data_IF_706341209952
#
_entry.id   IF_706341209952
#
_cell.length_a   1.000
_cell.length_b   1.000
_cell.length_c   1.000
_cell.angle_alpha   90.00
_cell.angle_beta   90.00
_cell.angle_gamma   90.00
#
_symmetry.space_group_name_H-M   'P 1'
#
loop_
_entity.id
_entity.type
_entity.pdbx_description
1 polymer ?
#
# COMPACT_ATOMS: atom_id res chain seq x y z
N UNK A 1 -16.71 -1.66 1.82
CA UNK A 1 -16.39 -1.25 0.23
C UNK A 1 -17.13 -1.55 -0.61
N UNK A 2 -17.45 -0.50 -1.74
CA UNK A 2 -18.17 -0.98 -2.84
C UNK A 2 -17.90 -2.48 -3.36
N UNK A 3 -18.59 -3.16 -4.46
CA UNK A 3 -18.10 -3.88 -5.64
C UNK A 3 -17.34 -3.29 -6.46
N UNK A 4 -17.76 -2.44 -7.09
CA UNK A 4 -17.44 -1.43 -8.18
C UNK A 4 -15.60 -1.35 -7.70
N UNK A 5 -15.13 -1.05 -6.75
CA UNK A 5 -14.28 -0.88 -5.91
C UNK A 5 -13.50 -1.85 -5.41
N UNK A 6 -14.32 -3.25 -4.96
CA UNK A 6 -13.67 -4.34 -5.09
C UNK A 6 -13.36 -4.95 -6.33
N UNK A 7 -13.90 -5.21 -7.28
CA UNK A 7 -13.51 -4.84 -8.79
C UNK A 7 -12.26 -4.79 -8.96
N UNK A 8 -12.52 -3.24 -9.36
CA UNK A 8 -11.18 -2.01 -9.58
C UNK A 8 -9.88 -2.57 -8.58
N UNK A 9 -9.91 -3.09 -7.27
CA UNK A 9 -8.05 -3.43 -6.07
C UNK A 9 -8.19 -4.97 -6.99
N UNK A 10 -8.95 -6.12 -7.35
CA UNK A 10 -9.14 -7.51 -7.62
C UNK A 10 -8.61 -7.48 -9.15
N UNK A 11 -8.31 -6.39 -9.55
CA UNK A 11 -7.83 -6.77 -10.97
C UNK A 11 -7.12 -5.72 -11.67
N UNK A 12 -6.25 -4.69 -10.99
CA UNK A 12 -5.47 -4.17 -10.78
C UNK A 12 -4.04 -4.42 -11.87
N UNK A 13 -3.49 -3.83 -12.01
CA UNK A 13 -2.55 -4.71 -13.01
C UNK A 13 -1.06 -3.80 -12.38
N UNK A 14 0.31 -4.02 -12.12
CA UNK A 14 0.89 -3.10 -11.47
C UNK A 14 1.49 -2.14 -12.60
N UNK A 15 1.36 -2.48 -14.08
CA UNK A 15 1.07 -1.50 -15.15
C UNK A 15 0.65 -0.51 -15.93
N UNK A 16 -0.93 -0.73 -14.86
CA UNK A 16 -1.88 0.43 -14.79
C UNK A 16 -1.69 1.40 -14.03
N UNK A 17 -0.88 1.24 -13.14
CA UNK A 17 -0.26 2.55 -11.79
C UNK A 17 0.66 3.76 -12.75
N UNK A 18 0.58 4.33 -12.78
CA UNK A 18 1.30 5.74 -12.65
C UNK A 18 2.31 6.05 -12.16
N UNK A 19 3.09 5.26 -11.63
CA UNK A 19 3.82 4.68 -10.11
C UNK A 19 4.96 6.29 -10.04
N UNK A 20 5.36 6.64 -11.29
CA UNK A 20 6.21 7.55 -11.80
C UNK A 20 5.47 9.43 -11.21
N UNK A 21 4.32 8.99 -11.19
CA UNK A 21 3.44 10.15 -10.86
C UNK A 21 2.78 9.79 -9.41
N UNK A 22 3.16 9.08 -8.96
CA UNK A 22 2.29 8.96 -7.59
C UNK A 22 3.64 9.44 -6.54
N UNK A 23 3.50 9.94 -5.58
CA UNK A 23 4.61 10.49 -4.01
C UNK A 23 4.73 9.55 -3.17
N UNK A 24 5.59 9.41 -2.67
CA UNK A 24 6.07 8.61 -1.37
C UNK A 24 7.00 9.52 -0.56
N UNK A 25 6.93 8.54 0.43
CA UNK A 25 8.24 9.74 1.81
C UNK A 25 9.16 10.71 1.10
N UNK A 26 9.78 9.83 0.13
CA UNK A 26 11.27 10.20 -0.20
C UNK A 26 11.33 10.33 -1.81
N UNK A 27 10.09 10.77 -2.66
CA UNK A 27 10.15 10.89 -4.03
C UNK A 27 9.05 10.49 -4.76
N UNK A 28 9.61 9.63 -6.08
CA UNK A 28 8.08 9.33 -6.39
C UNK A 28 8.04 7.84 -6.14
N UNK A 29 6.94 7.02 -6.74
CA UNK A 29 6.93 5.15 -6.60
C UNK A 29 7.48 4.75 -7.70
N UNK A 30 8.74 5.29 -8.61
CA UNK A 30 8.85 4.69 -9.60
C UNK A 30 9.56 3.71 -10.01
N UNK A 31 10.10 2.99 -8.95
CA UNK A 31 11.08 2.11 -8.82
C UNK A 31 10.06 0.83 -8.01
N UNK A 32 9.04 1.23 -7.39
CA UNK A 32 7.81 0.05 -6.84
C UNK A 32 7.57 -0.93 -7.55
N UNK A 33 7.03 -1.40 -9.47
CA UNK A 33 7.44 -2.38 -9.92
C UNK A 33 8.61 -3.05 -9.29
N UNK A 34 9.54 -2.88 -9.79
CA UNK A 34 10.60 -3.31 -9.24
C UNK A 34 10.76 -4.19 -8.05
N UNK A 35 11.02 -3.59 -7.02
CA UNK A 35 10.68 -4.24 -5.69
C UNK A 35 9.57 -4.86 -5.92
N UNK A 36 8.29 -4.72 -5.79
CA UNK A 36 7.39 -5.87 -5.51
C UNK A 36 7.27 -6.94 -6.58
N UNK A 37 8.27 -6.73 -7.73
CA UNK A 37 8.44 -8.00 -8.21
C UNK A 37 9.57 -8.77 -7.52
N UNK A 38 10.58 -8.47 -7.09
CA UNK A 38 11.34 -8.69 -6.27
C UNK A 38 10.62 -9.62 -5.19
N UNK A 39 9.98 -8.88 -4.47
CA UNK A 39 8.31 -9.58 -3.40
C UNK A 39 8.19 -10.57 -3.51
N UNK A 40 7.57 -10.88 -4.99
CA UNK A 40 6.89 -11.69 -5.48
C UNK A 40 7.84 -12.97 -5.89
N UNK A 41 8.63 -13.06 -6.16
CA UNK A 41 9.52 -14.31 -6.68
C UNK A 41 10.12 -14.70 -5.50
N UNK A 42 10.21 -13.88 -4.47
CA UNK A 42 10.70 -14.81 -2.69
C UNK A 42 11.52 -15.56 -3.20
N UNK A 43 12.73 -15.29 -3.61
CA UNK A 43 14.11 -16.42 -4.02
C UNK A 43 14.97 -15.90 -3.20
N UNK A 44 15.73 -14.58 -3.01
CA UNK A 44 16.34 -14.53 -2.13
C UNK A 44 16.01 -13.55 -0.84
N UNK A 45 16.48 -13.55 0.16
CA UNK A 45 16.66 -12.95 1.54
C UNK A 45 16.79 -11.41 1.60
N UNK A 46 17.85 -11.60 0.86
CA UNK A 46 18.71 -9.84 1.24
C UNK A 46 17.96 -9.24 0.36
N UNK A 47 17.89 -9.40 -0.95
CA UNK A 47 17.10 -8.77 -1.83
C UNK A 47 15.45 -8.65 -1.25
N UNK A 48 14.82 -9.50 -1.06
CA UNK A 48 13.05 -9.43 -0.49
C UNK A 48 13.72 -8.52 0.99
N UNK A 49 14.43 -8.16 1.46
CA UNK A 49 14.49 -7.51 3.11
C UNK A 49 14.48 -5.74 2.42
N UNK A 50 15.96 -5.59 1.60
CA UNK A 50 15.91 -4.52 0.58
C UNK A 50 14.60 -3.82 -0.03
N UNK A 51 14.26 -4.91 -0.61
CA UNK A 51 12.75 -4.14 -1.47
C UNK A 51 11.85 -4.17 -0.64
N UNK A 52 11.64 -5.17 0.61
CA UNK A 52 10.73 -4.72 1.75
C UNK A 52 10.71 -3.48 2.14
N UNK A 53 12.23 -3.00 2.60
CA UNK A 53 12.37 -1.91 3.48
C UNK A 53 12.34 -0.45 2.73
N UNK A 54 12.59 -0.90 1.07
CA UNK A 54 12.14 0.39 0.32
C UNK A 54 10.84 0.54 -0.04
N UNK A 55 10.39 0.09 -0.15
CA UNK A 55 8.81 -0.13 -0.27
C UNK A 55 7.80 0.41 0.96
N UNK A 56 8.14 0.24 2.03
CA UNK A 56 7.60 0.38 2.95
C UNK A 56 7.95 1.58 3.77
N UNK A 57 8.95 1.98 3.38
CA UNK A 57 9.28 3.55 4.28
C UNK A 57 8.86 4.52 3.21
N UNK A 58 8.64 4.36 2.08
CA UNK A 58 8.06 5.02 1.01
C UNK A 58 6.67 5.23 1.28
N UNK A 59 5.81 3.99 1.52
CA UNK A 59 4.71 3.59 1.58
C UNK A 59 4.20 4.42 2.78
N UNK A 60 5.33 4.58 4.29
CA UNK A 60 4.35 5.00 5.12
C UNK A 60 6.02 5.67 5.62
N UNK A 61 5.63 6.98 6.22
CA UNK A 61 6.47 7.28 7.43
C UNK A 61 5.92 8.38 8.53
N UNK A 62 6.28 8.19 9.97
CA UNK A 62 5.96 9.01 11.30
C UNK A 62 4.69 9.00 11.38
N UNK A 63 3.54 7.85 10.76
CA UNK A 63 2.28 7.86 10.38
C UNK A 63 1.55 8.35 9.62
N UNK A 64 2.32 8.66 8.49
CA UNK A 64 1.69 9.35 7.20
C UNK A 64 2.02 8.57 5.95
N UNK A 65 0.95 8.21 5.47
CA UNK A 65 0.73 7.68 4.11
C UNK A 65 0.65 8.39 2.81
N UNK A 66 1.25 7.69 1.93
CA UNK A 66 1.24 8.31 0.34
C UNK A 66 0.48 8.22 -0.44
N UNK A 67 1.03 9.22 -1.34
CA UNK A 67 -0.12 8.79 -2.66
C UNK A 67 0.16 7.23 -3.44
N UNK A 68 1.10 6.39 -3.01
CA UNK A 68 1.26 5.64 -3.90
C UNK A 68 1.14 4.26 -2.81
N UNK A 69 0.88 4.55 -1.76
CA UNK A 69 0.43 3.75 -0.39
C UNK A 69 -0.79 3.21 -0.77
N UNK A 70 -2.04 3.44 -1.22
CA UNK A 70 -3.28 2.40 -1.27
C UNK A 70 -2.86 1.45 -2.47
N UNK A 71 -2.02 2.17 -3.55
CA UNK A 71 -1.68 0.98 -5.10
C UNK A 71 -0.69 -0.12 -4.22
N UNK A 72 0.36 0.48 -3.63
CA UNK A 72 1.15 -0.67 -2.61
C UNK A 72 0.76 -1.92 -2.13
N UNK A 73 -0.58 -1.25 -1.29
CA UNK A 73 -1.11 -2.01 -0.41
C UNK A 73 -2.33 -3.18 -1.23
N UNK A 74 -2.31 -2.72 -2.75
CA UNK A 74 -3.39 -3.80 -3.48
C UNK A 74 -2.22 -5.00 -3.47
N UNK A 75 -0.88 -4.90 -3.97
CA UNK A 75 -0.35 -5.75 -4.59
C UNK A 75 0.14 -6.37 -3.28
N UNK A 76 0.78 -5.60 -2.31
CA UNK A 76 1.51 -6.24 -1.22
C UNK A 76 0.40 -7.14 -0.13
N UNK A 77 -1.09 -7.02 -0.55
CA UNK A 77 -1.98 -8.30 -0.37
C UNK A 77 -2.16 -9.42 -0.49
N UNK A 78 -1.90 -9.10 -2.36
CA UNK A 78 -1.84 -10.45 -2.71
C UNK A 78 -0.55 -10.88 -2.93
N UNK A 79 0.38 -10.49 -2.57
CA UNK A 79 1.78 -11.07 -2.49
C UNK A 79 1.69 -11.72 -1.25
N UNK A 80 1.17 -11.23 -0.22
CA UNK A 80 0.88 -11.78 1.28
C UNK A 80 0.19 -13.03 0.46
N UNK A 81 -0.77 -13.44 0.01
CA UNK A 81 -1.38 -14.68 -0.41
C UNK A 81 -0.85 -15.34 -0.74
N UNK A 82 0.25 -15.32 -1.90
CA UNK A 82 1.22 -15.59 -1.82
C UNK A 82 2.24 -16.47 -1.54
N UNK A 83 2.71 -15.60 -0.31
CA UNK A 83 3.67 -15.95 0.52
C UNK A 83 3.37 -17.02 1.86
N UNK A 84 1.88 -16.65 2.05
CA UNK A 84 1.16 -17.29 3.24
C UNK A 84 0.98 -19.16 2.78
N UNK A 85 0.76 -19.06 1.34
CA UNK A 85 0.88 -20.47 0.81
C UNK A 85 1.75 -21.04 0.41
N UNK A 86 3.11 -20.33 0.30
CA UNK A 86 4.30 -21.20 -0.09
C UNK A 86 5.04 -20.98 1.83
N UNK A 87 4.58 -20.36 2.58
CA UNK A 87 5.18 -20.40 3.66
C UNK A 87 6.09 -21.47 4.52
N UNK A 88 5.21 -22.92 3.99
CA UNK A 88 6.01 -24.12 4.72
C UNK A 88 6.55 -24.62 4.25
N UNK A 89 7.27 -24.18 3.02
CA UNK A 89 8.39 -24.74 2.05
C UNK A 89 9.32 -23.58 1.66
N UNK A 90 9.20 -22.35 1.96
CA UNK A 90 10.20 -21.19 0.89
C UNK A 90 10.46 -20.47 2.58
N UNK A 91 11.65 -20.46 3.08
CA UNK A 91 11.48 -20.07 4.09
C UNK A 91 11.70 -18.07 3.70
N UNK A 92 11.97 -17.66 2.97
CA UNK A 92 11.52 -16.31 2.18
C UNK A 92 10.30 -16.08 2.45
N UNK A 93 9.09 -16.81 1.82
CA UNK A 93 7.44 -16.46 2.08
C UNK A 93 7.42 -16.80 3.24
N UNK A 94 8.06 -17.03 4.33
CA UNK A 94 7.46 -17.84 5.60
C UNK A 94 8.02 -16.08 6.42
N UNK A 95 9.31 -15.57 5.88
CA UNK A 95 9.70 -14.22 6.71
C UNK A 95 8.66 -13.17 6.39
N UNK A 96 8.90 -12.90 4.59
CA UNK A 96 8.19 -12.26 4.26
C UNK A 96 6.37 -12.12 4.83
N UNK A 97 5.47 -13.40 4.36
CA UNK A 97 4.79 -13.20 5.10
C UNK A 97 4.31 -12.83 6.62
N UNK A 98 5.37 -12.68 7.68
CA UNK A 98 4.95 -12.43 8.98
C UNK A 98 5.41 -10.50 9.11
N UNK A 99 6.46 -10.63 7.98
CA UNK A 99 6.48 -8.50 7.93
C UNK A 99 5.04 -8.13 7.07
N UNK A 100 4.67 -8.90 6.74
CA UNK A 100 4.02 -8.24 5.90
C UNK A 100 2.44 -8.12 6.61
N UNK A 101 2.67 -9.18 7.64
CA UNK A 101 1.24 -9.01 8.35
C UNK A 101 1.44 -7.84 9.77
N UNK A 102 2.70 -7.43 10.00
CA UNK A 102 3.16 -6.49 11.07
C UNK A 102 2.85 -5.20 10.41
N UNK A 103 3.24 -5.10 8.59
CA UNK A 103 3.32 -3.74 8.39
C UNK A 103 1.95 -3.53 8.09
N UNK A 104 0.99 -4.58 7.32
CA UNK A 104 -0.62 -4.63 7.66
C UNK A 104 -1.23 -3.39 8.56
N UNK A 105 -0.28 -4.55 9.79
CA UNK A 105 -0.88 -4.01 11.31
C UNK A 105 -0.70 -2.38 11.34
N UNK A 106 0.16 -2.05 11.17
CA UNK A 106 0.42 -0.64 11.07
C UNK A 106 -0.01 0.64 10.17
N UNK A 107 -0.39 -0.15 8.65
CA UNK A 107 -0.77 0.93 7.84
C UNK A 107 -2.33 0.89 8.45
N UNK A 108 -2.95 -0.14 8.93
CA UNK A 108 -4.45 -0.17 9.45
C UNK A 108 -4.99 0.68 10.72
N UNK A 109 -3.87 0.59 11.50
CA UNK A 109 -3.34 1.76 12.33
C UNK A 109 -3.28 2.90 12.13
N UNK A 110 -2.51 3.27 11.23
CA UNK A 110 -2.72 5.07 10.54
C UNK A 110 -3.78 5.42 9.61
N UNK A 111 -4.80 4.02 9.51
CA UNK A 111 -6.01 4.79 8.68
C UNK A 111 -7.07 4.95 9.95
N UNK A 112 -6.76 3.90 10.99
CA UNK A 112 -7.94 3.89 12.75
C UNK A 112 -7.33 5.64 12.91
N UNK A 113 -6.07 5.89 13.17
CA UNK A 113 -5.95 7.32 13.92
C UNK A 113 -6.15 8.48 13.18
N UNK A 114 -6.34 8.18 11.80
CA UNK A 114 -6.57 9.01 11.07
C UNK A 114 -7.99 9.39 11.01
N UNK A 115 -9.02 8.24 10.92
CA UNK A 115 -10.21 8.43 11.14
C UNK A 115 -11.11 8.63 12.46
N UNK A 116 -10.10 9.08 13.71
CA UNK A 116 -11.05 9.80 14.71
C UNK A 116 -10.44 11.23 14.43
N UNK A 117 -9.61 11.50 13.71
CA UNK A 117 -9.25 13.32 13.44
C UNK A 117 -10.37 13.91 12.22
N UNK A 118 -10.41 15.46 12.75
CA UNK A 118 -11.03 15.96 11.13
C UNK A 118 -10.48 15.41 9.88
N UNK A 119 -11.28 14.70 8.97
CA UNK A 119 -10.51 14.71 7.66
C UNK A 119 -11.71 14.98 7.11
N UNK A 120 -11.75 15.25 5.48
CA UNK A 120 -12.48 15.01 4.59
C UNK A 120 -13.13 14.15 4.08
N UNK A 121 -14.49 13.76 3.70
CA UNK A 121 -14.93 12.86 2.64
C UNK A 121 -13.90 12.06 1.74
N UNK A 122 -13.67 10.17 1.59
CA UNK A 122 -12.79 10.08 1.08
C UNK A 122 -13.42 10.12 -0.23
N UNK A 123 -12.76 9.93 -1.41
CA UNK A 123 -13.40 9.97 -2.59
C UNK A 123 -14.03 8.44 -3.18
N UNK A 124 -14.79 9.07 -3.94
CA UNK A 124 -16.32 7.65 -4.13
C UNK A 124 -15.22 6.70 -4.75
N UNK A 125 -14.48 6.62 -5.48
CA UNK A 125 -14.06 4.86 -6.42
C UNK A 125 -12.77 5.83 -5.87
N UNK A 126 -11.90 4.25 -5.60
CA UNK A 126 -10.83 3.77 -5.54
C UNK A 126 -9.94 4.42 -6.76
N UNK A 127 -10.31 4.45 -7.97
CA UNK A 127 -10.07 4.52 -9.59
C UNK A 127 -9.54 6.31 -9.51
N UNK A 128 -10.10 7.28 -8.68
CA UNK A 128 -10.61 8.68 -8.58
C UNK A 128 -8.96 9.02 -8.70
N UNK A 129 -8.14 8.40 -7.37
CA UNK A 129 -6.88 8.69 -6.90
C UNK A 129 -5.65 8.50 -8.27
N UNK A 130 -6.24 8.04 -9.51
CA UNK A 130 -5.60 8.31 -10.52
C UNK A 130 -6.37 9.11 -11.89
N UNK A 131 -6.77 10.49 -11.49
CA UNK A 131 -7.61 11.23 -12.17
C UNK A 131 -6.23 12.58 -12.25
N UNK A 132 -6.44 13.17 -13.33
CA UNK A 132 -4.98 13.52 -13.72
C UNK A 132 -5.02 14.80 -12.66
N UNK A 133 -5.84 15.53 -12.04
CA UNK A 133 -5.62 16.72 -10.59
C UNK A 133 -5.10 16.13 -9.84
N UNK A 134 -5.02 14.98 -9.34
CA UNK A 134 -4.45 14.35 -8.31
C UNK A 134 -2.67 14.42 -8.90
N UNK A 135 -2.66 13.90 -10.15
CA UNK A 135 -1.08 13.10 -10.26
C UNK A 135 -0.04 14.37 -10.35
N UNK A 136 1.23 14.00 -9.86
CA UNK A 136 2.45 14.78 -10.13
C UNK A 136 2.76 14.55 -11.79
N UNK A 137 3.35 15.78 -11.93
CA UNK A 137 3.70 15.64 -13.66
C UNK A 137 4.46 14.83 -14.00
N UNK A 138 3.70 14.26 -15.46
CA UNK A 138 4.38 13.25 -16.16
C UNK A 138 6.11 13.26 -15.85
N UNK A 139 6.83 14.33 -16.25
CA UNK A 139 8.17 13.98 -15.94
C UNK A 139 8.47 14.45 -14.79
N UNK A 140 9.46 13.87 -14.36
CA UNK A 140 10.45 14.56 -12.75
C UNK A 140 10.90 15.44 -13.04
N UNK A 141 10.34 16.64 -12.25
CA UNK A 141 11.59 17.68 -12.00
C UNK A 141 11.77 17.84 -10.78
N UNK A 142 12.43 18.23 -9.92
CA UNK A 142 12.94 18.12 -8.58
C UNK A 142 12.57 19.21 -7.87
N UNK A 143 13.29 20.56 -8.57
CA UNK A 143 12.68 21.82 -8.15
C UNK A 143 11.09 22.28 -8.52
N UNK A 144 10.42 21.30 -9.32
CA UNK A 144 9.01 21.69 -9.38
C UNK A 144 7.90 20.94 -8.60
N UNK A 145 8.40 19.77 -8.34
CA UNK A 145 7.93 19.14 -6.71
C UNK A 145 8.38 19.83 -5.47
N UNK A 146 9.47 20.04 -5.11
CA UNK A 146 10.06 21.02 -3.95
C UNK A 146 8.91 22.06 -3.99
N UNK A 147 8.68 22.93 -5.26
CA UNK A 147 8.03 23.96 -4.87
C UNK A 147 6.74 23.93 -4.68
N UNK A 148 5.84 22.46 -5.47
CA UNK A 148 4.72 22.64 -4.72
C UNK A 148 4.21 22.12 -3.57
N UNK A 149 5.71 21.22 -2.84
CA UNK A 149 5.61 21.03 -1.76
C UNK A 149 5.83 22.35 -0.15
N UNK A 150 5.86 23.45 -0.73
CA UNK A 150 6.17 24.94 -0.56
C UNK A 150 4.68 25.33 -0.17
N UNK A 151 3.73 25.03 -1.27
CA UNK A 151 2.50 25.50 -1.23
C UNK A 151 1.57 25.29 0.31
N UNK A 152 0.92 25.62 0.19
CA UNK A 152 -0.72 25.83 1.62
C UNK A 152 -0.98 24.52 1.06
N UNK A 153 -1.58 24.20 0.43
CA UNK A 153 -2.20 22.95 0.44
C UNK A 153 -1.54 22.18 -1.23
N UNK A 154 -0.75 21.21 -0.60
CA UNK A 154 0.16 20.07 -1.16
C UNK A 154 -1.18 18.62 -2.00
N UNK A 155 -1.95 18.67 -1.26
CA UNK A 155 -2.79 17.52 -1.86
C UNK A 155 -3.68 18.21 -1.36
N UNK A 156 -5.17 18.33 -2.21
CA UNK A 156 -6.92 17.82 -1.37
C UNK A 156 -6.92 17.19 0.22
N UNK A 157 -7.97 17.91 0.38
CA UNK A 157 -7.69 17.26 1.87
C UNK A 157 -8.54 15.67 1.33
N UNK A 158 -9.64 15.64 0.33
CA UNK A 158 -10.50 14.04 -0.15
C UNK A 158 -9.80 13.49 -0.89
N UNK A 159 -8.71 13.72 -1.71
CA UNK A 159 -7.25 12.90 -1.55
C UNK A 159 -6.74 12.57 -0.69
N UNK A 160 -6.30 13.51 0.37
CA UNK A 160 -5.20 12.88 1.20
C UNK A 160 -5.26 12.20 2.18
N UNK A 161 -7.01 12.43 2.72
CA UNK A 161 -7.80 10.89 3.22
C UNK A 161 -7.65 9.75 2.60
N UNK A 162 -8.15 9.84 1.51
CA UNK A 162 -8.36 8.82 0.34
C UNK A 162 -7.12 7.89 0.43
N UNK A 163 -5.90 8.38 0.60
CA UNK A 163 -4.40 8.01 0.91
C UNK A 163 -5.05 6.85 2.24
N UNK A 164 -5.48 7.11 3.15
CA UNK A 164 -6.15 6.30 4.32
C UNK A 164 -7.09 4.88 4.25
N UNK A 165 -8.08 5.71 3.73
CA UNK A 165 -9.14 4.84 3.73
C UNK A 165 -8.94 3.70 2.47
N UNK A 166 -8.75 4.41 1.25
CA UNK A 166 -7.92 3.56 0.20
C UNK A 166 -7.07 2.37 0.46
N UNK A 167 -5.93 2.46 1.74
CA UNK A 167 -5.16 1.68 1.61
C UNK A 167 -5.60 0.43 2.80
N UNK A 168 -6.43 1.23 3.36
CA UNK A 168 -7.73 0.02 4.62
C UNK A 168 -8.74 -0.96 3.41
N UNK A 169 -9.09 0.02 1.97
CA UNK A 169 -10.21 -0.68 1.37
C UNK A 169 -9.10 -1.98 0.31
N UNK A 170 -7.75 -1.83 0.04
CA UNK A 170 -6.65 -2.52 0.14
C UNK A 170 -6.82 -3.92 0.86
N UNK A 171 -6.46 -3.92 1.73
CA UNK A 171 -6.81 -4.77 2.76
C UNK A 171 -7.59 -5.50 2.90
N UNK A 172 -9.03 -4.93 2.64
CA UNK A 172 -10.30 -5.66 3.23
C UNK A 172 -10.62 -6.18 1.56
N UNK A 173 -10.30 -6.00 0.80
CA UNK A 173 -10.14 -6.52 -0.16
C UNK A 173 -9.79 -8.21 -0.58
N UNK A 174 -8.91 -8.24 0.73
CA UNK A 174 -8.38 -9.26 0.69
C UNK A 174 -8.74 -10.65 2.34
N UNK A 175 -9.98 -9.73 2.83
CA UNK A 175 -10.16 -10.16 4.03
C UNK A 175 -10.10 -12.20 3.88
N UNK A 176 -10.42 -12.76 3.03
CA UNK A 176 -10.66 -13.82 2.84
C UNK A 176 -9.48 -14.87 3.46
N UNK A 177 -8.62 -13.95 2.50
CA UNK A 177 -7.10 -14.68 3.01
C UNK A 177 -6.35 -14.49 4.55
N UNK A 178 -6.69 -13.24 5.23
CA UNK A 178 -6.49 -13.12 6.35
C UNK A 178 -7.32 -14.33 7.29
N UNK A 179 -8.41 -14.45 7.08
CA UNK A 179 -9.30 -15.45 7.71
C UNK A 179 -8.46 -17.00 7.51
N UNK A 180 -7.72 -17.08 6.63
CA UNK A 180 -7.53 -18.37 6.38
C UNK A 180 -5.93 -18.74 6.19
N UNK A 181 -5.17 -18.28 7.06
CA UNK A 181 -3.78 -18.04 7.06
C UNK A 181 -3.10 -19.65 7.78
N UNK A 182 -1.99 -19.93 7.62
CA UNK A 182 -1.59 -21.13 8.40
C UNK A 182 -1.45 -20.91 9.51
N UNK A 183 -1.65 -21.87 10.43
CA UNK A 183 -1.66 -21.63 12.08
C UNK A 183 -0.63 -20.89 13.03
N UNK A 184 0.51 -20.74 12.14
CA UNK A 184 1.53 -20.28 12.71
C UNK A 184 1.45 -18.73 12.80
N UNK A 185 0.89 -18.09 11.85
CA UNK A 185 0.38 -16.71 11.66
C UNK A 185 -0.99 -16.69 11.95
N UNK A 186 -1.61 -17.55 12.78
CA UNK A 186 -2.93 -16.97 13.34
C UNK A 186 -2.84 -15.79 14.14
N UNK A 187 -2.19 -15.56 15.22
CA UNK A 187 -1.69 -14.67 16.06
C UNK A 187 -1.03 -12.77 15.07
N UNK A 188 -0.54 -13.10 14.29
CA UNK A 188 -0.69 -11.91 13.52
C UNK A 188 -1.67 -11.39 12.54
N UNK A 189 -2.08 -12.69 12.16
CA UNK A 189 -3.51 -12.22 11.36
C UNK A 189 -4.71 -11.78 11.55
N UNK A 190 -4.94 -12.37 13.19
CA UNK A 190 -5.87 -11.75 13.73
C UNK A 190 -5.72 -10.47 14.45
N UNK A 191 -4.38 -9.82 14.30
CA UNK A 191 -4.19 -8.90 15.19
C UNK A 191 -4.47 -7.76 13.97
N UNK A 192 -4.31 -8.06 12.88
CA UNK A 192 -5.01 -7.49 11.47
C UNK A 192 -6.16 -7.41 10.98
N UNK A 193 -6.85 -8.62 11.50
CA UNK A 193 -8.25 -8.58 11.44
C UNK A 193 -9.16 -7.53 12.43
N UNK A 194 -8.41 -7.52 13.91
CA UNK A 194 -9.31 -6.48 14.40
C UNK A 194 -8.98 -5.29 14.50
N UNK A 195 -8.42 -4.85 13.55
CA UNK A 195 -7.70 -3.34 12.97
C UNK A 195 -8.84 -3.44 11.64
N UNK A 196 -9.28 -4.10 10.84
CA UNK A 196 -9.80 -4.23 10.02
C UNK A 196 -11.81 -4.17 9.88
#
# INVERSE_FOLDING_TARGET
MTEENRTYITHLKVTDVPWHRLTTAYGRGTDFPAHLAVLEQMRDLASVKESLYELTTNMEHQGTLWHATPFGMVFLSRILGKALKESGRNPVAHFLAGELLDFFAGILQCFRDGDEMEHAEPLPQFSDLLREEYLWSEEYDGEADEMRYEEDEVFPADEFYSFYYDSWQSVEAYRDILEQVPAEFAKPAAAVLELL
#
